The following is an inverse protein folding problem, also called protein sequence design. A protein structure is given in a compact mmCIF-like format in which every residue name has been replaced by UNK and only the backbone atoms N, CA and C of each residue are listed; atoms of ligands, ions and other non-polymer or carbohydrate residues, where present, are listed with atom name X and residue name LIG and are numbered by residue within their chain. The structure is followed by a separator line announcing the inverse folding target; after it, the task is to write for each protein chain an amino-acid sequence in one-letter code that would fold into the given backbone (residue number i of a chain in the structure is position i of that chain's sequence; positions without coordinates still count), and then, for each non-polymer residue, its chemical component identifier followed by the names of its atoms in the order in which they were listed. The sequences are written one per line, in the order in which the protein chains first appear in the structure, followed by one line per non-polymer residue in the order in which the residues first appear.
data_IF_878729019561
#
_entry.id   IF_878729019561
#
_cell.length_a   1.000
_cell.length_b   1.000
_cell.length_c   1.000
_cell.angle_alpha   90.00
_cell.angle_beta   90.00
_cell.angle_gamma   90.00
#
_symmetry.space_group_name_H-M   'P 1'
#
loop_
_entity.id
_entity.type
_entity.pdbx_description
1 polymer ?
#
# COMPACT_ATOMS: atom_id res chain seq x y z
N UNK A 1 -0.07 -22.03 -5.72
CA UNK A 1 -0.36 -20.50 -6.26
C UNK A 1 0.82 -20.03 -6.61
N UNK A 2 0.98 -19.59 -7.35
CA UNK A 2 2.37 -18.79 -7.61
C UNK A 2 2.92 -17.50 -7.42
N UNK A 3 4.23 -17.31 -6.66
CA UNK A 3 4.27 -16.33 -5.91
C UNK A 3 3.31 -14.29 -6.31
N UNK A 4 3.99 -14.82 -7.65
CA UNK A 4 3.10 -13.44 -8.51
C UNK A 4 1.58 -13.53 -8.14
N UNK A 5 0.48 -14.24 -8.06
CA UNK A 5 -0.64 -14.86 -8.18
C UNK A 5 -0.92 -14.29 -6.06
N UNK A 6 -0.09 -14.47 -5.58
CA UNK A 6 -0.43 -14.31 -4.22
C UNK A 6 -0.11 -12.92 -3.97
N UNK A 7 0.70 -11.90 -4.95
CA UNK A 7 0.60 -10.58 -4.60
C UNK A 7 -0.36 -9.76 -4.16
N UNK A 8 -0.83 -9.11 -2.95
CA UNK A 8 -1.79 -8.18 -2.13
C UNK A 8 -2.85 -9.24 -1.29
N UNK A 9 -2.53 -10.62 -1.44
CA UNK A 9 -3.01 -11.51 -0.51
C UNK A 9 -2.64 -11.83 0.75
N UNK A 10 -3.21 -12.31 1.55
CA UNK A 10 -3.04 -12.34 3.14
C UNK A 10 -3.58 -13.58 3.08
N UNK A 11 -2.60 -15.00 3.97
CA UNK A 11 -3.08 -16.22 4.56
C UNK A 11 -2.64 -16.65 5.60
N UNK A 12 -3.37 -17.23 6.31
CA UNK A 12 -2.92 -18.09 7.89
C UNK A 12 -1.65 -18.53 7.95
N UNK A 13 -1.81 -19.42 7.02
CA UNK A 13 -0.90 -20.31 6.77
C UNK A 13 -0.08 -20.51 5.74
N UNK A 14 1.14 -20.62 5.44
CA UNK A 14 1.68 -20.70 3.89
C UNK A 14 2.80 -22.10 4.36
N UNK A 15 2.86 -22.37 3.03
CA UNK A 15 4.21 -23.36 2.64
C UNK A 15 4.90 -22.74 1.07
N UNK A 16 6.20 -21.94 1.48
CA UNK A 16 6.85 -21.77 0.72
C UNK A 16 8.63 -22.63 0.03
N UNK A 17 8.14 -22.42 -1.07
CA UNK A 17 9.12 -23.34 -1.76
C UNK A 17 10.32 -22.46 -2.36
N UNK A 18 11.32 -22.32 -1.52
CA UNK A 18 12.70 -21.94 -2.08
C UNK A 18 13.35 -22.18 -2.81
N UNK A 19 13.38 -22.14 -4.12
CA UNK A 19 14.10 -22.16 -5.24
C UNK A 19 15.60 -21.83 -5.44
N UNK A 20 16.38 -22.51 -5.84
CA UNK A 20 17.60 -21.84 -6.17
C UNK A 20 17.55 -19.93 -7.00
N UNK A 21 16.62 -20.05 -7.93
CA UNK A 21 16.55 -18.74 -8.38
C UNK A 21 15.24 -18.12 -8.37
N UNK A 22 15.32 -17.61 -6.93
CA UNK A 22 14.19 -17.19 -6.23
C UNK A 22 14.80 -15.15 -6.34
N UNK A 23 14.35 -14.73 -6.72
CA UNK A 23 15.06 -13.16 -6.32
C UNK A 23 14.65 -12.80 -5.60
N UNK A 24 14.99 -11.45 -4.53
CA UNK A 24 15.28 -10.89 -3.39
C UNK A 24 13.40 -10.60 -2.95
N UNK A 25 13.27 -10.05 -4.65
CA UNK A 25 11.76 -9.30 -4.82
C UNK A 25 10.55 -10.04 -4.41
N UNK A 26 10.86 -11.72 -4.98
CA UNK A 26 9.73 -12.73 -5.02
C UNK A 26 9.42 -13.32 -3.69
N UNK A 27 10.95 -13.17 -2.96
CA UNK A 27 11.28 -14.31 -1.80
C UNK A 27 10.41 -12.54 -0.71
N UNK A 28 10.74 -11.36 -0.67
CA UNK A 28 9.91 -10.39 0.10
C UNK A 28 8.35 -10.97 0.24
N UNK A 29 8.06 -10.82 -1.06
CA UNK A 29 6.24 -11.14 -2.11
C UNK A 29 5.96 -12.40 -0.73
N UNK A 30 6.88 -13.66 -1.32
CA UNK A 30 6.35 -14.76 -0.96
C UNK A 30 6.33 -15.05 1.13
N UNK A 31 7.22 -13.78 1.62
CA UNK A 31 7.28 -14.27 2.72
C UNK A 31 6.17 -13.37 3.76
N UNK A 32 5.96 -12.36 2.61
CA UNK A 32 4.98 -11.41 3.36
C UNK A 32 3.39 -11.88 3.37
N UNK A 33 3.19 -12.92 2.52
CA UNK A 33 1.86 -13.01 2.91
C UNK A 33 1.08 -13.49 3.98
N UNK A 34 2.05 -13.87 4.97
CA UNK A 34 1.40 -14.67 6.28
C UNK A 34 1.97 -13.41 7.86
N UNK A 35 0.93 -13.71 8.55
CA UNK A 35 0.78 -12.61 9.24
C UNK A 35 1.33 -13.03 10.38
N UNK A 36 1.91 -14.19 11.01
CA UNK A 36 2.82 -14.92 11.74
C UNK A 36 4.00 -15.50 11.30
N UNK A 37 4.69 -15.44 12.17
CA UNK A 37 6.04 -16.21 11.77
C UNK A 37 5.65 -17.80 11.75
N UNK A 38 4.59 -18.39 12.90
CA UNK A 38 3.88 -19.50 13.34
C UNK A 38 3.57 -20.58 12.01
N UNK A 39 2.84 -19.46 11.42
CA UNK A 39 2.03 -19.86 9.79
C UNK A 39 3.07 -20.21 8.87
N UNK A 40 4.21 -19.54 9.19
CA UNK A 40 4.99 -19.77 7.63
C UNK A 40 6.19 -20.81 7.84
N UNK A 41 5.76 -21.94 6.86
CA UNK A 41 6.32 -22.93 6.38
C UNK A 41 7.76 -23.05 5.50
N UNK A 42 8.95 -23.42 5.40
CA UNK A 42 9.91 -22.50 3.99
C UNK A 42 10.37 -23.91 3.68
N UNK A 43 9.94 -24.66 2.56
CA UNK A 43 10.72 -25.90 2.09
C UNK A 43 12.11 -25.42 1.28
N UNK A 44 13.06 -25.90 1.69
CA UNK A 44 14.32 -25.39 0.99
C UNK A 44 15.03 -24.92 2.08
N UNK A 45 16.52 -24.73 1.15
CA UNK A 45 16.94 -23.49 1.89
C UNK A 45 17.17 -22.26 1.91
N UNK A 46 16.21 -21.44 3.01
CA UNK A 46 16.76 -19.80 2.80
C UNK A 46 17.74 -19.55 3.74
N UNK A 47 18.25 -18.52 2.41
CA UNK A 47 19.36 -17.86 2.73
C UNK A 47 19.01 -16.42 2.45
N UNK A 48 19.28 -15.71 4.22
CA UNK A 48 18.77 -14.51 3.87
C UNK A 48 19.80 -12.98 3.12
N UNK A 49 19.03 -12.77 2.49
CA UNK A 49 20.09 -11.35 1.74
C UNK A 49 20.68 -10.70 2.21
N UNK A 50 21.54 -10.32 2.06
CA UNK A 50 22.89 -9.44 2.49
C UNK A 50 21.67 -7.79 2.61
N UNK A 51 22.51 -7.22 4.02
CA UNK A 51 21.30 -5.85 4.04
C UNK A 51 21.66 -4.94 2.79
N UNK A 52 20.91 -4.23 2.36
CA UNK A 52 20.99 -2.91 1.18
C UNK A 52 22.02 -2.07 1.74
N UNK A 53 22.58 -1.90 0.13
CA UNK A 53 23.85 -1.27 0.56
C UNK A 53 23.57 0.58 0.64
N UNK A 54 24.25 1.33 0.99
CA UNK A 54 23.62 2.96 0.64
C UNK A 54 23.60 3.29 -0.56
N UNK A 55 24.28 3.10 -1.30
CA UNK A 55 23.82 3.33 -2.70
C UNK A 55 22.91 2.71 -3.50
N UNK A 56 21.92 1.71 -2.88
CA UNK A 56 20.60 0.96 -2.80
C UNK A 56 19.67 1.87 -3.64
N UNK A 57 19.21 1.99 -4.43
CA UNK A 57 18.02 2.51 -5.10
C UNK A 57 16.60 2.86 -4.27
N UNK A 58 16.39 1.58 -3.96
CA UNK A 58 15.04 1.19 -3.21
C UNK A 58 15.16 2.02 -1.87
N UNK A 59 16.55 2.20 -1.01
CA UNK A 59 17.06 2.55 0.21
C UNK A 59 16.78 3.71 -0.55
N UNK A 60 17.38 4.49 -0.89
CA UNK A 60 17.60 5.83 -1.15
C UNK A 60 15.96 6.36 -1.26
N UNK A 61 15.59 5.93 -2.10
CA UNK A 61 13.73 6.14 -2.50
C UNK A 61 12.76 6.44 -1.10
N UNK A 62 13.42 5.32 -0.39
CA UNK A 62 12.50 5.22 0.91
C UNK A 62 13.14 5.89 1.83
N UNK A 63 14.40 6.57 1.83
CA UNK A 63 14.68 8.04 2.53
C UNK A 63 14.27 9.47 2.49
N UNK A 64 14.33 9.20 0.62
CA UNK A 64 13.53 10.55 -0.22
C UNK A 64 12.15 10.81 0.42
N UNK A 65 11.08 9.66 0.42
CA UNK A 65 9.94 9.58 0.55
C UNK A 65 9.79 10.23 1.56
N UNK A 66 10.29 8.91 3.34
CA UNK A 66 10.11 9.80 4.28
C UNK A 66 10.75 11.17 4.88
N UNK A 67 11.49 11.15 3.92
CA UNK A 67 11.90 12.83 4.05
C UNK A 67 11.29 14.25 3.54
N UNK A 68 10.57 13.66 2.45
CA UNK A 68 9.71 14.28 1.68
C UNK A 68 8.37 13.93 1.59
N UNK A 69 7.45 14.39 2.74
CA UNK A 69 5.86 13.90 2.96
C UNK A 69 5.48 14.07 1.18
N UNK A 70 5.16 13.29 0.69
CA UNK A 70 4.07 13.44 -0.96
C UNK A 70 3.40 14.16 -0.10
N UNK A 71 2.77 15.19 -0.04
CA UNK A 71 1.20 14.86 0.36
C UNK A 71 0.14 15.34 -1.49
N UNK A 72 -0.21 14.29 -1.53
CA UNK A 72 -1.11 13.82 -3.06
C UNK A 72 -1.94 14.96 -2.84
N UNK A 73 -1.14 16.31 -3.47
CA UNK A 73 -2.46 17.41 -3.82
C UNK A 73 -2.59 17.25 -4.77
N UNK A 74 -3.85 16.83 -4.79
CA UNK A 74 -5.30 16.60 -6.53
C UNK A 74 -5.06 17.55 -6.62
N UNK A 75 -4.16 18.70 -7.19
CA UNK A 75 -4.90 20.28 -7.60
C UNK A 75 -5.85 20.44 -7.93
N UNK A 76 -6.52 19.81 -8.69
CA UNK A 76 -7.93 19.82 -9.30
C UNK A 76 -8.80 19.96 -8.02
N UNK A 77 -8.65 19.01 -6.80
CA UNK A 77 -9.49 19.15 -5.86
C UNK A 77 -9.28 20.27 -4.72
N UNK A 78 -8.59 21.08 -5.20
CA UNK A 78 -8.00 22.87 -4.24
C UNK A 78 -8.56 23.18 -4.82
N UNK A 79 -8.74 23.57 -6.39
CA UNK A 79 -8.72 24.95 -6.98
C UNK A 79 -10.33 25.38 -7.03
N UNK A 80 -10.87 25.49 -5.43
CA UNK A 80 -12.03 26.02 -5.16
C UNK A 80 -12.65 27.26 -4.56
N UNK A 81 -12.14 27.98 -5.91
CA UNK A 81 -12.21 29.95 -5.90
C UNK A 81 -13.09 30.43 -6.88
N UNK A 82 -13.69 29.48 -7.67
CA UNK A 82 -15.08 29.64 -8.60
C UNK A 82 -16.40 29.79 -7.65
N UNK A 83 -17.20 30.88 -7.52
CA UNK A 83 -18.55 30.58 -6.90
C UNK A 83 -19.27 30.13 -7.75
N UNK A 84 -19.37 29.77 -8.78
CA UNK A 84 -20.05 29.22 -10.08
C UNK A 84 -19.86 28.15 -10.38
N UNK A 85 -18.74 26.87 -9.72
CA UNK A 85 -18.82 25.69 -9.83
C UNK A 85 -19.08 24.92 -8.83
N UNK A 86 -20.01 24.19 -8.75
CA UNK A 86 -20.69 23.02 -7.71
C UNK A 86 -19.21 21.10 -7.88
N UNK A 87 -18.67 21.18 -6.90
CA UNK A 87 -17.79 20.06 -7.02
C UNK A 87 -18.47 18.75 -6.47
N UNK A 88 -19.03 17.60 -6.81
CA UNK A 88 -19.35 16.44 -6.24
C UNK A 88 -17.83 15.37 -6.21
N UNK A 89 -18.28 14.91 -5.23
CA UNK A 89 -16.82 13.97 -5.10
C UNK A 89 -17.36 12.32 -4.97
N UNK A 90 -17.16 11.36 -5.88
CA UNK A 90 -17.91 9.89 -5.80
C UNK A 90 -16.79 9.39 -4.83
N UNK A 91 -16.58 8.23 -3.99
CA UNK A 91 -16.12 7.81 -3.54
C UNK A 91 -16.45 6.04 -2.83
N UNK A 92 -16.04 5.17 -3.76
CA UNK A 92 -15.85 3.51 -3.17
C UNK A 92 -15.18 3.85 -2.35
N UNK A 93 -15.70 3.67 -0.72
CA UNK A 93 -15.26 3.47 0.34
C UNK A 93 -15.72 1.79 1.03
N UNK A 94 -14.58 1.07 1.79
CA UNK A 94 -14.52 -0.13 2.25
C UNK A 94 -14.13 0.29 4.04
N UNK A 95 -15.52 0.05 4.38
CA UNK A 95 -15.31 0.10 6.00
C UNK A 95 -15.46 1.89 6.69
N UNK A 96 -16.45 2.26 5.77
CA UNK A 96 -16.63 3.83 5.92
C UNK A 96 -16.58 4.09 7.53
N UNK A 97 -17.02 3.93 8.17
CA UNK A 97 -17.17 3.90 9.47
C UNK A 97 -15.71 3.75 10.74
N UNK A 98 -14.79 2.73 9.98
CA UNK A 98 -13.04 2.48 10.25
C UNK A 98 -12.64 3.80 9.93
N UNK A 99 -12.83 4.24 8.94
CA UNK A 99 -12.10 5.44 8.21
C UNK A 99 -12.66 7.01 8.11
N UNK A 100 -13.28 7.06 8.69
CA UNK A 100 -14.15 8.24 8.69
C UNK A 100 -13.34 9.45 9.29
N UNK A 101 -12.66 9.28 10.25
CA UNK A 101 -11.95 10.24 11.05
C UNK A 101 -10.36 10.84 9.98
N UNK A 102 -9.82 9.49 8.93
CA UNK A 102 -9.35 9.51 7.96
C UNK A 102 -9.82 10.58 6.66
N UNK A 103 -11.13 10.10 6.11
CA UNK A 103 -11.88 10.82 5.01
C UNK A 103 -12.15 12.28 5.60
N UNK A 104 -12.77 12.89 7.08
CA UNK A 104 -12.89 14.13 7.39
C UNK A 104 -11.82 14.68 7.54
N UNK A 105 -10.35 14.14 8.10
CA UNK A 105 -9.02 14.47 8.25
C UNK A 105 -8.39 15.40 6.99
N UNK A 106 -9.22 14.33 5.62
CA UNK A 106 -8.33 14.97 4.02
C UNK A 106 -9.08 15.88 3.32
N UNK A 107 -7.74 17.30 3.48
CA UNK A 107 -8.21 18.55 2.77
C UNK A 107 -9.06 18.26 1.51
N UNK A 108 -8.69 17.59 0.70
CA UNK A 108 -8.62 17.20 -0.94
C UNK A 108 -10.18 16.01 -0.84
N UNK A 109 -11.09 15.64 -0.20
CA UNK A 109 -11.78 14.57 0.26
C UNK A 109 -12.75 16.17 0.06
N UNK A 110 -12.73 16.79 1.51
CA UNK A 110 -13.75 18.00 2.59
C UNK A 110 -13.46 19.21 1.53
N UNK A 111 -12.73 19.35 0.61
CA UNK A 111 -13.03 20.36 -0.01
C UNK A 111 -14.11 20.28 -1.15
N UNK A 112 -14.98 19.55 -1.39
CA UNK A 112 -15.91 19.24 -2.08
C UNK A 112 -16.83 19.77 -2.17
N UNK A 113 -18.03 19.77 -2.56
CA UNK A 113 -19.61 20.82 -2.06
C UNK A 113 -20.29 19.65 -1.46
N UNK A 114 -20.39 18.50 -2.25
CA UNK A 114 -20.95 17.23 -1.99
C UNK A 114 -19.99 16.12 -1.85
N UNK A 115 -20.11 14.96 -0.88
CA UNK A 115 -19.83 14.04 -0.84
C UNK A 115 -20.48 13.03 -1.01
N UNK A 116 -20.10 11.89 -2.11
CA UNK A 116 -21.15 10.33 -1.89
C UNK A 116 -20.34 9.31 -2.15
N UNK A 117 -20.30 8.40 -0.92
CA UNK A 117 -19.79 7.07 -0.38
C UNK A 117 -20.41 6.17 -0.73
N UNK A 118 -20.25 5.39 -1.40
CA UNK A 118 -20.97 3.74 -1.68
C UNK A 118 -19.58 2.65 -1.13
N UNK A 119 -20.00 2.29 0.22
CA UNK A 119 -19.97 1.13 0.75
C UNK A 119 -19.83 -0.43 -0.33
N UNK A 120 -18.56 -0.62 -0.01
CA UNK A 120 -18.25 -2.10 -1.08
C UNK A 120 -18.20 -3.37 0.26
#
# INVERSE_FOLDING_TARGET
MTIHKSQGATFQEAAVGFKRNLTQPLQYVALSRVTSIQGLYILGEYKAPPPPREDDLILQEMKRLKANSILPKYAFLHQHNDPNTLQIMYHNVQSLNAHYEDIAADPCVMNSNILLFAEM
#
